data_IF_767081936885
#
_entry.id   IF_767081936885
#
_cell.length_a   1.000
_cell.length_b   1.000
_cell.length_c   1.000
_cell.angle_alpha   90.00
_cell.angle_beta   90.00
_cell.angle_gamma   90.00
#
_symmetry.space_group_name_H-M   'P 1'
#
loop_
_entity.id
_entity.type
_entity.pdbx_description
1 polymer ?
#
# COMPACT_ATOMS: atom_id res chain seq x y z
N UNK A 1 1.05 -19.91 4.67
CA UNK A 1 2.08 -20.33 3.59
C UNK A 1 2.93 -21.44 3.83
N UNK A 2 2.91 -21.93 4.84
CA UNK A 2 3.50 -23.58 5.28
C UNK A 2 4.96 -23.40 5.52
N UNK A 3 5.97 -23.53 4.80
CA UNK A 3 7.48 -23.66 5.45
C UNK A 3 8.31 -22.94 4.23
N UNK A 4 7.48 -22.21 3.44
CA UNK A 4 7.96 -21.54 2.28
C UNK A 4 8.13 -20.03 2.87
N UNK A 5 9.23 -19.70 2.29
CA UNK A 5 9.49 -18.06 2.37
C UNK A 5 8.71 -17.41 1.42
N UNK A 6 7.98 -16.15 2.60
CA UNK A 6 7.86 -15.46 1.19
C UNK A 6 8.87 -14.47 0.59
N UNK A 7 8.92 -14.52 -0.64
CA UNK A 7 9.92 -13.51 -1.45
C UNK A 7 9.42 -12.49 -2.10
N UNK A 8 9.23 -11.54 -2.01
CA UNK A 8 8.79 -10.54 -2.84
C UNK A 8 9.90 -9.28 -3.52
N UNK A 9 10.79 -10.19 -4.55
CA UNK A 9 11.26 -10.02 -4.99
C UNK A 9 10.99 -8.78 -5.94
N UNK A 10 11.61 -7.40 -6.19
CA UNK A 10 11.24 -6.05 -7.33
C UNK A 10 11.17 -6.98 -8.70
N UNK A 11 9.77 -7.43 -8.64
CA UNK A 11 9.52 -7.36 -10.12
C UNK A 11 9.49 -6.21 -10.72
N UNK A 12 9.60 -6.06 -11.76
CA UNK A 12 9.69 -4.82 -12.92
C UNK A 12 8.26 -4.41 -13.55
N UNK A 13 7.37 -3.22 -12.99
CA UNK A 13 5.73 -2.55 -13.53
C UNK A 13 5.85 -3.34 -14.87
N UNK A 14 4.25 -3.88 -15.15
CA UNK A 14 4.21 -4.09 -16.95
C UNK A 14 3.07 -3.88 -16.35
N UNK A 15 2.00 -4.21 -18.01
CA UNK A 15 0.73 -4.03 -17.82
C UNK A 15 0.14 -5.14 -17.29
N UNK A 16 0.85 -6.21 -16.75
CA UNK A 16 -0.32 -7.44 -15.67
C UNK A 16 -0.16 -6.70 -14.01
N UNK A 17 0.67 -5.69 -14.13
CA UNK A 17 0.75 -4.99 -12.85
C UNK A 17 -0.50 -4.72 -11.71
N UNK A 18 -0.63 -5.24 -10.90
CA UNK A 18 -1.62 -5.03 -9.99
C UNK A 18 -1.87 -3.99 -8.86
N UNK A 19 -2.61 -3.17 -8.88
CA UNK A 19 -2.72 -1.91 -7.87
C UNK A 19 -3.64 -1.86 -6.93
N UNK A 20 -3.83 -2.52 -5.52
CA UNK A 20 -4.91 -1.90 -4.73
C UNK A 20 -4.85 -0.38 -4.45
N UNK A 21 -6.16 -0.13 -4.35
CA UNK A 21 -6.64 1.27 -4.20
C UNK A 21 -7.93 1.32 -3.44
N UNK A 22 -8.00 2.29 -2.46
CA UNK A 22 -9.37 2.43 -1.56
C UNK A 22 -9.83 3.74 -1.86
N UNK A 23 -11.29 3.52 -1.98
CA UNK A 23 -11.98 4.61 -2.67
C UNK A 23 -12.92 4.76 -1.25
N UNK A 24 -13.37 5.57 -1.02
CA UNK A 24 -13.45 6.87 -2.03
C UNK A 24 -12.49 8.01 -1.75
N UNK A 25 -11.72 8.67 -3.07
CA UNK A 25 -10.90 9.71 -3.33
C UNK A 25 -11.14 11.00 -3.23
N UNK A 26 -10.45 11.80 -3.24
CA UNK A 26 -10.98 13.61 -3.52
C UNK A 26 -9.98 13.58 -5.21
N UNK A 27 -10.67 14.75 -5.72
CA UNK A 27 -10.27 15.15 -7.27
C UNK A 27 -9.08 14.83 -7.06
N UNK A 28 -8.48 15.68 -6.39
CA UNK A 28 -7.00 15.95 -6.56
C UNK A 28 -5.95 14.87 -6.58
N UNK A 29 -6.69 13.81 -5.65
CA UNK A 29 -6.06 12.36 -5.45
C UNK A 29 -5.86 11.50 -6.30
N UNK A 30 -7.08 11.37 -6.82
CA UNK A 30 -7.63 10.74 -8.52
C UNK A 30 -6.97 10.89 -9.49
N UNK A 31 -6.62 12.72 -9.85
CA UNK A 31 -6.13 13.14 -11.12
C UNK A 31 -4.75 12.55 -10.87
N UNK A 32 -4.03 12.70 -9.88
CA UNK A 32 -2.49 12.21 -9.37
C UNK A 32 -2.34 10.79 -9.65
N UNK A 33 -3.55 9.95 -9.29
CA UNK A 33 -3.39 8.40 -9.72
C UNK A 33 -3.79 8.64 -10.91
N UNK A 34 -3.94 9.09 -11.99
CA UNK A 34 -5.04 8.97 -13.54
C UNK A 34 -4.02 8.35 -14.19
N UNK A 35 -2.52 8.95 -14.23
CA UNK A 35 -1.72 7.60 -15.65
C UNK A 35 -1.23 6.46 -14.45
N UNK A 36 -1.23 6.26 -13.45
CA UNK A 36 -0.99 4.89 -12.65
C UNK A 36 -2.58 4.18 -13.24
N UNK A 37 -3.51 4.75 -12.67
CA UNK A 37 -4.90 3.80 -12.86
C UNK A 37 -4.98 3.74 -14.79
N UNK A 38 -4.70 4.79 -15.48
CA UNK A 38 -4.55 4.20 -17.05
C UNK A 38 -3.81 2.87 -17.61
N UNK A 39 -2.66 2.44 -16.97
CA UNK A 39 -1.74 1.98 -17.03
C UNK A 39 -1.78 0.85 -16.64
N UNK A 40 -2.26 0.36 -14.88
CA UNK A 40 -2.31 -0.55 -14.87
C UNK A 40 -3.64 -1.02 -14.43
N UNK A 41 -3.48 -2.23 -13.85
CA UNK A 41 -4.26 -2.74 -13.48
C UNK A 41 -5.20 -2.48 -11.72
N UNK A 42 -6.09 -1.88 -11.67
CA UNK A 42 -6.63 -1.63 -10.30
C UNK A 42 -7.52 -2.19 -9.39
N UNK A 43 -7.15 -2.83 -8.34
CA UNK A 43 -8.49 -3.09 -7.50
C UNK A 43 -8.72 -2.53 -6.57
N UNK A 44 -10.35 -2.55 -6.27
CA UNK A 44 -10.54 -2.23 -4.87
C UNK A 44 -11.14 -3.46 -3.77
N UNK A 45 -10.54 -3.46 -3.28
CA UNK A 45 -11.16 -4.88 -1.80
C UNK A 45 -11.99 -3.78 -1.03
N UNK A 46 -11.66 -2.95 -0.34
CA UNK A 46 -12.94 -2.14 0.52
C UNK A 46 -12.02 -2.46 1.80
N UNK A 47 -10.81 -2.82 2.02
CA UNK A 47 -10.67 -3.17 3.12
C UNK A 47 -9.05 -2.61 2.90
N UNK A 48 -8.41 -1.82 3.96
CA UNK A 48 -7.25 -1.54 4.10
C UNK A 48 -6.07 -2.47 4.17
N UNK A 49 -6.54 -2.85 5.66
CA UNK A 49 -6.04 -4.35 5.88
C UNK A 49 -5.52 -5.36 4.98
N UNK A 50 -6.66 -5.67 4.65
CA UNK A 50 -6.54 -7.19 3.56
C UNK A 50 -5.65 -6.38 2.44
N UNK A 51 -5.92 -4.92 1.67
CA UNK A 51 -4.95 -4.85 0.67
C UNK A 51 -3.44 -4.95 0.86
N UNK A 52 -2.99 -4.30 1.94
CA UNK A 52 -1.81 -4.69 2.55
C UNK A 52 -1.36 -5.67 2.88
N UNK A 53 -1.84 -6.73 3.68
CA UNK A 53 -1.84 -7.92 3.26
C UNK A 53 -1.55 -8.69 2.03
N UNK A 54 -2.43 -8.43 1.23
CA UNK A 54 -2.50 -9.40 -0.02
C UNK A 54 -1.10 -8.47 -1.12
N UNK A 55 -0.56 -7.20 -1.08
CA UNK A 55 0.34 -6.91 -1.22
C UNK A 55 2.27 -7.56 -0.46
N UNK A 56 1.59 -7.65 0.51
CA UNK A 56 2.71 -8.35 1.48
C UNK A 56 2.85 -9.85 1.03
N UNK A 57 1.99 -10.31 0.62
CA UNK A 57 1.94 -12.07 0.04
C UNK A 57 2.00 -12.24 -1.45
N UNK A 58 1.69 -10.92 -2.30
CA UNK A 58 2.32 -10.86 -3.98
C UNK A 58 1.31 -10.77 -4.31
N UNK A 59 0.42 -10.91 -4.02
CA UNK A 59 -0.89 -10.58 -4.95
C UNK A 59 -1.54 -9.48 -5.65
N UNK A 60 -0.93 -8.46 -4.73
CA UNK A 60 -0.77 -7.10 -5.47
C UNK A 60 0.34 -6.61 -5.41
N UNK A 61 1.29 -6.11 -6.63
CA UNK A 61 2.34 -5.44 -6.52
C UNK A 61 2.48 -4.00 -5.19
N UNK A 62 1.46 -3.57 -5.68
CA UNK A 62 1.18 -2.23 -4.70
C UNK A 62 0.13 -2.08 -4.11
N UNK A 63 0.08 -0.69 -3.03
CA UNK A 63 -0.90 -0.32 -2.41
C UNK A 63 -1.18 0.93 -2.18
N UNK A 64 -2.19 1.63 -2.24
CA UNK A 64 -2.11 2.79 -2.09
C UNK A 64 -3.22 3.13 -1.41
N UNK A 65 -3.27 3.55 -0.31
CA UNK A 65 -4.60 4.15 0.98
C UNK A 65 -4.34 5.17 1.38
N UNK A 66 -5.00 6.16 1.28
CA UNK A 66 -5.05 7.70 1.76
C UNK A 66 -6.46 7.71 3.15
N UNK A 67 -7.15 6.45 3.02
CA UNK A 67 -7.99 6.80 4.24
C UNK A 67 -8.28 5.95 5.33
N UNK A 68 -6.73 5.24 5.64
CA UNK A 68 -6.77 4.44 6.14
C UNK A 68 -6.28 4.72 7.94
N UNK A 69 -6.56 4.33 9.03
CA UNK A 69 -6.43 4.40 10.23
C UNK A 69 -5.39 3.38 10.59
N UNK A 70 -4.43 3.67 11.72
CA UNK A 70 -3.38 3.46 12.40
C UNK A 70 -3.61 1.88 12.83
N UNK A 71 -5.02 1.68 13.48
CA UNK A 71 -5.37 0.42 13.68
C UNK A 71 -5.62 -0.95 12.75
N UNK A 72 -6.25 0.08 11.78
CA UNK A 72 -6.32 -0.66 10.35
C UNK A 72 -5.26 -1.63 10.04
N UNK A 73 -3.73 -1.26 10.04
CA UNK A 73 -2.98 -1.64 9.30
C UNK A 73 -1.30 -2.09 10.22
N UNK A 74 -1.73 -1.68 11.66
CA UNK A 74 -0.78 -2.19 12.17
C UNK A 74 0.52 -3.77 11.79
N UNK A 75 -0.96 -4.82 12.15
CA UNK A 75 -0.37 -5.62 11.88
C UNK A 75 0.14 -6.00 10.00
N UNK A 76 -0.58 -5.58 9.55
CA UNK A 76 -0.21 -5.48 7.93
C UNK A 76 1.18 -4.91 7.83
N UNK A 77 1.54 -3.92 8.33
CA UNK A 77 2.97 -3.01 8.20
C UNK A 77 3.95 -3.75 8.99
N UNK A 78 4.16 -4.53 10.03
CA UNK A 78 4.86 -5.49 10.79
C UNK A 78 4.94 -6.67 9.58
N UNK A 79 4.34 -7.14 9.00
CA UNK A 79 3.83 -8.43 8.02
C UNK A 79 4.64 -7.87 6.91
N UNK A 80 4.44 -6.47 5.94
CA UNK A 80 5.27 -6.03 4.74
C UNK A 80 6.41 -5.93 5.12
N UNK A 81 7.02 -5.18 6.79
CA UNK A 81 8.37 -5.23 7.00
C UNK A 81 9.17 -6.85 6.90
N UNK A 82 8.91 -7.64 7.09
CA UNK A 82 9.04 -8.72 7.44
C UNK A 82 9.47 -9.61 6.08
N UNK A 83 8.84 -9.20 5.42
CA UNK A 83 9.25 -9.60 3.84
C UNK A 83 9.65 -8.73 2.61
N UNK A 84 10.40 -7.81 3.60
CA UNK A 84 11.27 -6.79 2.51
C UNK A 84 10.57 -5.71 1.55
N UNK A 85 9.05 -5.93 1.66
CA UNK A 85 8.12 -4.79 1.39
C UNK A 85 8.81 -3.24 1.29
N UNK A 86 8.46 -2.47 0.93
CA UNK A 86 9.00 -0.84 1.26
C UNK A 86 7.41 -0.28 1.25
N UNK A 87 7.26 0.67 2.52
CA UNK A 87 5.86 1.05 3.21
C UNK A 87 6.75 2.99 2.86
N UNK A 88 5.95 3.43 2.30
CA UNK A 88 6.04 5.00 2.73
C UNK A 88 4.55 5.76 2.98
N UNK A 89 4.82 6.77 4.47
CA UNK A 89 3.79 7.12 4.79
C UNK A 89 3.95 8.80 4.27
N UNK A 90 2.61 8.97 3.46
CA UNK A 90 2.78 10.15 2.51
C UNK A 90 2.80 11.81 3.86
N UNK A 91 2.57 11.49 4.87
CA UNK A 91 2.66 12.28 5.69
C UNK A 91 3.58 11.42 6.76
N UNK A 92 3.61 12.33 8.34
CA UNK A 92 4.14 11.56 9.52
C UNK A 92 3.57 10.04 9.85
N UNK A 93 4.76 9.25 9.83
CA UNK A 93 4.70 7.70 9.90
C UNK A 93 4.21 7.49 11.85
N UNK A 94 2.57 7.30 11.53
CA UNK A 94 2.50 6.70 13.28
C UNK A 94 3.16 6.19 13.83
N UNK A 95 3.92 5.02 13.24
CA UNK A 95 5.05 4.50 13.83
C UNK A 95 6.51 4.53 13.93
N UNK A 96 7.02 4.15 15.58
CA UNK A 96 6.60 3.34 16.74
C UNK A 96 5.38 4.32 17.13
N UNK A 97 4.36 3.36 17.78
CA UNK A 97 3.26 4.19 17.80
C UNK A 97 3.22 4.72 19.26
N UNK A 98 3.17 5.51 19.70
CA UNK A 98 3.24 6.37 21.27
C UNK A 98 2.31 6.86 21.83
N UNK A 99 1.12 6.98 21.20
CA UNK A 99 0.06 7.21 21.96
C UNK A 99 -1.08 7.03 21.02
N UNK A 100 -2.13 6.17 21.33
CA UNK A 100 -3.29 5.74 20.77
C UNK A 100 -4.70 6.72 21.60
N UNK A 101 -5.29 7.00 20.18
CA UNK A 101 -6.59 7.73 20.78
C UNK A 101 -7.40 7.32 19.21
N UNK A 102 -8.85 7.08 19.38
CA UNK A 102 -9.80 6.77 18.72
C UNK A 102 -9.96 8.16 17.46
N UNK A 103 -10.00 9.05 18.42
CA UNK A 103 -9.95 10.43 17.01
C UNK A 103 -8.67 10.64 16.28
N UNK A 104 -7.45 10.03 16.74
CA UNK A 104 -6.46 10.00 15.35
C UNK A 104 -6.54 10.02 13.83
N UNK A 105 -5.83 10.74 13.17
CA UNK A 105 -6.63 11.17 11.68
C UNK A 105 -5.89 10.17 10.68
N UNK A 106 -6.11 10.29 9.47
CA UNK A 106 -5.82 8.98 8.39
C UNK A 106 -4.03 8.99 8.61
N UNK A 107 -3.68 8.04 8.34
CA UNK A 107 -2.46 8.02 7.95
C UNK A 107 -2.16 7.27 6.76
N UNK A 108 -1.89 8.24 5.90
CA UNK A 108 -1.96 7.76 4.53
C UNK A 108 -0.72 7.25 3.82
N UNK A 109 -0.63 6.22 3.28
CA UNK A 109 0.50 5.76 3.06
C UNK A 109 0.53 4.89 1.38
N UNK A 110 1.48 4.61 0.45
CA UNK A 110 1.60 3.47 -0.64
C UNK A 110 2.70 2.04 0.06
N UNK A 111 2.91 1.62 -0.58
CA UNK A 111 3.26 0.46 -0.54
C UNK A 111 3.88 -1.07 -1.35
N UNK A 112 4.60 -1.42 -1.31
CA UNK A 112 4.73 -1.89 -2.90
C UNK A 112 6.17 -2.97 -2.89
N UNK A 113 6.42 -3.38 -3.92
CA UNK A 113 7.96 -3.24 -4.33
C UNK A 113 8.87 -2.47 -5.16
N UNK A 114 10.04 -2.46 -4.57
CA UNK A 114 10.80 -1.41 -4.88
C UNK A 114 10.69 -0.71 -6.15
N UNK A 115 10.29 -1.07 -7.24
CA UNK A 115 10.08 -0.73 -8.94
C UNK A 115 8.35 -0.11 -8.60
N UNK A 116 7.55 -0.26 -8.04
CA UNK A 116 5.96 0.36 -7.66
C UNK A 116 6.75 1.18 -6.73
N UNK A 117 7.62 1.60 -5.99
CA UNK A 117 7.80 3.06 -5.09
C UNK A 117 8.41 3.65 -6.03
N UNK A 118 9.32 3.27 -6.55
CA UNK A 118 9.99 4.23 -7.58
C UNK A 118 8.60 4.73 -9.00
N UNK A 119 8.04 3.99 -9.21
CA UNK A 119 6.70 4.43 -10.04
C UNK A 119 5.82 5.73 -9.59
N UNK A 120 5.65 5.09 -7.99
CA UNK A 120 4.73 6.25 -7.58
C UNK A 120 5.85 7.81 -6.71
N UNK A 121 7.16 7.33 -7.10
CA UNK A 121 7.78 8.86 -6.63
C UNK A 121 8.02 9.79 -7.84
N UNK A 122 7.49 8.93 -9.16
CA UNK A 122 7.52 9.94 -10.32
C UNK A 122 6.12 10.21 -10.95
N UNK A 123 5.34 10.08 -9.71
CA UNK A 123 3.57 10.15 -10.58
C UNK A 123 3.58 12.06 -10.50
#
# INVERSE_FOLDING_TARGET
RNQKKIDRDATAADAQTMVGLHFPMSFNQLEKLAPLMSKYRARCIGSGALMAAYAATGYLTGVIDYRVKVWDIAAAYALCASVGLKWVFTETSPFPLKQFHPQMGFSPYYAGTESFIDLMRHL
#
